data_IF_496184733401
#
_entry.id   IF_496184733401
#
_cell.length_a   1.000
_cell.length_b   1.000
_cell.length_c   1.000
_cell.angle_alpha   90.00
_cell.angle_beta   90.00
_cell.angle_gamma   90.00
#
_symmetry.space_group_name_H-M   'P 1'
#
loop_
_entity.id
_entity.type
_entity.pdbx_description
1 polymer ?
#
# COMPACT_ATOMS: atom_id res chain seq x y z
N UNK A 1 -1.41 -9.58 31.17
CA UNK A 1 -1.14 -10.21 30.80
C UNK A 1 -2.09 -11.08 29.66
N UNK A 2 -1.20 -11.26 28.44
CA UNK A 2 -1.76 -12.03 27.02
C UNK A 2 -2.45 -13.59 27.36
N UNK A 3 -3.37 -14.18 27.16
CA UNK A 3 -3.58 -15.28 26.90
C UNK A 3 -2.68 -16.09 26.27
N UNK A 4 -2.95 -17.51 25.82
CA UNK A 4 -2.09 -18.54 24.54
C UNK A 4 -2.41 -17.88 23.29
N UNK A 5 -3.57 -18.12 23.27
CA UNK A 5 -3.88 -17.29 22.06
C UNK A 5 -3.90 -16.31 21.36
N UNK A 6 -3.84 -15.27 22.09
CA UNK A 6 -2.84 -13.72 22.07
C UNK A 6 -1.48 -13.93 21.83
N UNK A 7 -0.97 -14.70 22.56
CA UNK A 7 0.92 -14.45 22.64
C UNK A 7 1.37 -14.98 21.44
N UNK A 8 0.52 -16.32 21.23
CA UNK A 8 0.51 -16.86 19.54
C UNK A 8 0.01 -15.89 18.57
N UNK A 9 -1.07 -15.12 18.84
CA UNK A 9 -1.10 -14.39 17.73
C UNK A 9 -0.20 -12.90 17.60
N UNK A 10 -0.04 -12.48 18.82
CA UNK A 10 1.22 -11.67 18.60
C UNK A 10 2.57 -11.80 18.13
N UNK A 11 2.41 -13.38 18.34
CA UNK A 11 3.87 -13.88 17.56
C UNK A 11 4.18 -14.23 16.56
N UNK A 12 3.07 -14.06 15.89
CA UNK A 12 2.72 -14.36 14.55
C UNK A 12 2.52 -12.78 13.55
N UNK A 13 2.11 -11.66 14.08
CA UNK A 13 1.52 -10.83 13.70
C UNK A 13 2.98 -9.80 14.03
N UNK A 14 3.63 -10.26 14.85
CA UNK A 14 4.97 -9.50 15.11
C UNK A 14 6.04 -9.12 13.98
N UNK A 15 6.31 -10.28 13.15
CA UNK A 15 6.92 -9.91 11.78
C UNK A 15 6.72 -9.42 10.85
N UNK A 16 5.34 -9.30 10.33
CA UNK A 16 4.25 -8.77 9.52
C UNK A 16 4.02 -7.21 9.84
N UNK A 17 4.34 -6.95 11.31
CA UNK A 17 3.52 -5.52 11.65
C UNK A 17 4.60 -4.92 11.02
N UNK A 18 4.62 -4.25 10.00
CA UNK A 18 5.68 -2.82 9.00
C UNK A 18 4.67 -1.85 9.96
N UNK A 19 5.52 -1.30 10.55
CA UNK A 19 4.91 0.07 11.25
C UNK A 19 5.51 1.02 10.24
N UNK A 20 4.82 2.43 10.51
CA UNK A 20 5.10 3.00 9.25
C UNK A 20 5.96 4.75 10.34
N UNK A 21 6.32 4.72 9.20
CA UNK A 21 6.94 6.32 10.21
C UNK A 21 5.88 7.17 10.03
N UNK A 22 5.48 8.08 11.27
CA UNK A 22 4.49 9.52 11.54
C UNK A 22 4.84 10.00 10.21
N UNK A 23 5.51 10.32 9.67
CA UNK A 23 6.43 11.54 8.52
C UNK A 23 5.65 11.09 7.53
N UNK A 24 5.92 9.62 6.68
CA UNK A 24 5.28 9.21 5.96
C UNK A 24 3.64 9.17 5.85
N UNK A 25 2.82 8.85 7.01
CA UNK A 25 1.54 8.57 7.21
C UNK A 25 0.99 9.96 6.88
N UNK A 26 1.42 11.12 7.34
CA UNK A 26 1.23 12.66 7.40
C UNK A 26 1.43 12.79 6.16
N UNK A 27 2.45 12.51 5.36
CA UNK A 27 3.00 12.80 3.84
C UNK A 27 1.87 12.20 2.98
N UNK A 28 1.17 11.25 3.29
CA UNK A 28 -0.30 10.61 2.73
C UNK A 28 -1.48 11.46 2.95
N UNK A 29 -1.65 11.88 4.38
CA UNK A 29 -2.78 12.95 4.63
C UNK A 29 -2.21 14.34 3.63
N UNK A 30 -1.36 14.73 3.76
CA UNK A 30 -1.08 15.87 3.14
C UNK A 30 -1.55 15.79 1.41
N UNK A 31 -0.88 14.89 1.11
CA UNK A 31 -1.26 14.47 -0.41
C UNK A 31 -2.77 14.05 -0.95
N UNK A 32 -3.55 13.58 0.27
CA UNK A 32 -4.84 13.75 -0.17
C UNK A 32 -5.77 14.96 -0.11
N UNK A 33 -5.31 15.53 1.13
CA UNK A 33 -5.98 16.86 1.30
C UNK A 33 -5.57 18.00 -0.43
N UNK A 34 -4.62 17.45 -0.60
CA UNK A 34 -4.06 18.32 -1.95
C UNK A 34 -5.06 18.07 -3.52
N UNK A 35 -5.35 16.81 -3.06
CA UNK A 35 -6.41 16.18 -4.10
C UNK A 35 -8.00 17.30 -3.74
N UNK A 36 -7.83 17.23 -2.90
CA UNK A 36 -9.54 17.85 -2.56
C UNK A 36 -10.32 17.26 -1.36
N UNK A 37 -9.61 16.27 -0.58
CA UNK A 37 -10.38 15.36 0.77
C UNK A 37 -10.43 16.23 1.58
N UNK A 38 -11.28 16.52 2.10
CA UNK A 38 -12.01 17.37 3.54
C UNK A 38 -12.66 16.46 4.00
N UNK A 39 -13.10 15.40 4.36
CA UNK A 39 -13.90 14.04 4.94
C UNK A 39 -14.92 13.20 4.15
N UNK A 40 -15.60 12.64 4.54
CA UNK A 40 -16.02 11.71 4.39
C UNK A 40 -16.25 10.22 4.71
N UNK A 41 -17.10 9.62 4.47
CA UNK A 41 -16.92 7.97 4.75
C UNK A 41 -15.26 7.27 4.01
N UNK A 42 -14.45 6.86 5.07
CA UNK A 42 -12.75 6.57 5.56
C UNK A 42 -13.23 4.94 5.94
N UNK A 43 -12.30 4.42 5.22
CA UNK A 43 -12.07 3.02 5.32
C UNK A 43 -10.24 2.68 5.78
N UNK A 44 -10.21 2.29 6.76
CA UNK A 44 -8.60 1.67 6.97
C UNK A 44 -8.51 -0.21 6.54
N UNK A 45 -8.19 -0.53 5.46
CA UNK A 45 -8.27 -2.10 5.73
C UNK A 45 -6.67 -2.37 6.16
N UNK A 46 -7.01 -3.42 7.35
CA UNK A 46 -5.60 -3.81 7.59
C UNK A 46 -5.14 -2.77 8.65
N UNK A 47 -5.74 -2.23 9.69
CA UNK A 47 -5.82 -0.84 10.52
C UNK A 47 -4.72 -1.23 11.71
N UNK A 48 -3.77 -2.05 11.86
CA UNK A 48 -3.35 -2.54 12.58
C UNK A 48 -3.41 -1.77 14.32
N UNK A 49 -2.94 -0.76 14.77
CA UNK A 49 -2.84 -0.57 15.82
C UNK A 49 -3.29 1.20 15.55
N UNK A 50 -3.64 1.22 14.08
CA UNK A 50 -4.49 2.49 14.00
C UNK A 50 -3.31 3.81 13.79
N UNK A 51 -2.61 3.81 12.69
CA UNK A 51 -1.67 4.56 13.00
C UNK A 51 -2.63 5.64 11.59
N UNK A 52 -2.93 5.06 10.87
CA UNK A 52 -3.36 6.66 9.77
C UNK A 52 -4.33 7.34 10.38
N UNK A 53 -5.06 6.29 11.16
CA UNK A 53 -6.25 7.48 12.24
C UNK A 53 -5.42 8.46 13.15
N UNK A 54 -4.60 7.64 13.99
CA UNK A 54 -3.92 8.91 14.46
C UNK A 54 -2.93 10.18 14.17
N UNK A 55 -2.66 9.94 13.30
CA UNK A 55 -1.82 11.00 12.24
C UNK A 55 -3.04 11.69 11.35
N UNK A 56 -4.44 11.24 11.47
CA UNK A 56 -5.48 12.20 10.51
C UNK A 56 -5.88 13.36 11.01
N UNK A 57 -5.71 14.64 10.33
CA UNK A 57 -5.67 15.87 10.36
C UNK A 57 -7.25 16.29 11.16
N UNK A 58 -7.28 16.95 11.83
CA UNK A 58 -8.35 16.98 13.01
C UNK A 58 -9.49 17.46 12.24
N UNK A 59 -9.43 18.55 11.05
CA UNK A 59 -10.22 18.92 10.35
C UNK A 59 -11.33 17.60 9.66
N UNK A 60 -10.23 16.78 8.94
CA UNK A 60 -10.91 15.65 8.49
C UNK A 60 -11.59 14.65 9.19
N UNK A 61 -10.93 14.45 10.61
CA UNK A 61 -11.38 13.55 11.00
C UNK A 61 -13.07 14.33 11.59
N UNK A 62 -13.01 15.28 12.08
CA UNK A 62 -14.24 15.88 12.16
C UNK A 62 -15.45 15.85 11.51
N UNK A 63 -15.20 15.51 9.79
CA UNK A 63 -16.05 15.48 8.98
C UNK A 63 -15.88 14.21 8.62
N UNK A 64 -15.23 13.09 9.31
CA UNK A 64 -15.52 11.96 8.72
C UNK A 64 -16.48 10.79 9.44
N UNK A 65 -16.58 10.04 8.83
CA UNK A 65 -17.00 8.50 9.48
C UNK A 65 -16.02 7.27 9.20
N UNK A 66 -15.39 7.01 10.18
CA UNK A 66 -14.12 5.82 10.05
C UNK A 66 -14.60 4.79 10.56
N UNK A 67 -14.43 3.44 9.37
CA UNK A 67 -14.86 2.28 9.52
C UNK A 67 -12.75 1.52 9.84
N UNK A 68 -12.40 1.01 10.28
CA UNK A 68 -11.59 -0.19 10.32
C UNK A 68 -11.42 -1.54 9.97
N UNK A 69 -11.01 -2.34 9.59
CA UNK A 69 -11.08 -3.87 9.42
C UNK A 69 -9.63 -4.21 9.61
N UNK A 70 -9.30 -5.34 10.70
CA UNK A 70 -8.45 -5.65 11.50
C UNK A 70 -8.33 -7.46 11.66
N UNK A 71 -7.49 -7.83 11.56
CA UNK A 71 -6.91 -9.75 11.22
C UNK A 71 -6.93 -9.95 12.31
N UNK A 72 -5.62 -9.43 12.78
CA UNK A 72 -5.02 -9.71 14.40
C UNK A 72 -6.34 -9.23 15.32
N UNK A 73 -6.44 -10.44 16.57
CA UNK A 73 -7.17 -10.08 17.08
C UNK A 73 -6.96 -8.83 18.44
N UNK A 74 -5.42 -9.15 18.48
CA UNK A 74 -4.80 -8.44 19.95
C UNK A 74 -4.83 -6.78 19.03
N UNK A 75 -4.44 -6.41 18.04
CA UNK A 75 -4.56 -5.18 17.67
C UNK A 75 -5.66 -4.65 16.85
N UNK A 76 -6.90 -5.63 16.77
CA UNK A 76 -8.20 -5.31 16.63
C UNK A 76 -8.86 -4.19 18.22
N UNK A 77 -8.65 -5.23 19.07
CA UNK A 77 -8.66 -4.43 20.44
C UNK A 77 -8.05 -3.52 20.71
N UNK A 78 -6.57 -3.49 20.47
CA UNK A 78 -6.12 -1.94 20.14
C UNK A 78 -6.64 -0.58 19.98
N UNK A 79 -7.05 -0.73 18.23
CA UNK A 79 -7.80 0.03 17.29
C UNK A 79 -8.70 0.65 18.02
N UNK A 80 -9.78 -0.66 18.63
CA UNK A 80 -11.02 -0.54 18.86
C UNK A 80 -11.13 0.32 20.33
N UNK A 81 -10.15 -0.21 21.16
CA UNK A 81 -10.20 0.55 22.75
C UNK A 81 -9.87 2.20 22.69
N UNK A 82 -8.39 2.33 21.70
CA UNK A 82 -8.09 4.03 21.60
C UNK A 82 -9.00 4.78 20.62
N UNK A 83 -9.95 4.57 19.47
CA UNK A 83 -10.70 5.15 18.70
C UNK A 83 -12.10 4.64 18.98
N UNK A 84 -12.82 4.25 19.39
CA UNK A 84 -14.02 4.08 19.69
C UNK A 84 -14.56 5.45 19.94
N UNK A 85 -13.89 5.68 21.19
CA UNK A 85 -14.63 6.92 21.74
C UNK A 85 -15.07 7.95 20.52
N UNK A 86 -13.79 7.99 19.51
CA UNK A 86 -14.24 8.63 18.56
C UNK A 86 -14.97 8.47 17.11
N UNK A 87 -16.13 7.58 17.92
CA UNK A 87 -17.05 6.68 16.68
C UNK A 87 -16.52 6.05 15.84
N UNK A 88 -15.03 5.67 15.92
CA UNK A 88 -14.71 5.11 15.11
C UNK A 88 -15.34 2.95 14.90
N UNK A 89 -15.61 2.59 14.43
CA UNK A 89 -15.91 1.27 13.99
C UNK A 89 -15.21 0.40 13.22
N UNK A 90 -14.85 -0.81 14.27
CA UNK A 90 -13.76 -1.82 14.02
C UNK A 90 -14.11 -3.21 13.60
N UNK A 91 -13.97 -3.26 12.69
CA UNK A 91 -14.29 -5.11 11.85
C UNK A 91 -13.24 -5.53 12.49
N UNK A 92 -13.52 -7.00 13.04
CA UNK A 92 -12.11 -8.27 13.43
C UNK A 92 -12.71 -9.14 12.58
N UNK A 93 -12.31 -9.02 11.18
CA UNK A 93 -12.00 -10.41 10.34
C UNK A 93 -10.55 -9.66 9.48
N UNK A 94 -10.83 -10.95 8.27
CA UNK A 94 -10.39 -10.62 7.25
C UNK A 94 -11.37 -9.53 6.14
N UNK A 95 -10.33 -9.06 4.95
CA UNK A 95 -10.76 -7.91 4.49
C UNK A 95 -12.03 -8.34 3.14
N UNK A 96 -11.88 -9.90 2.66
CA UNK A 96 -12.54 -10.89 2.24
C UNK A 96 -14.02 -10.49 3.03
N UNK A 97 -13.94 -10.84 4.05
CA UNK A 97 -15.46 -11.62 4.82
C UNK A 97 -15.71 -10.29 5.36
N UNK A 98 -15.22 -9.28 5.36
CA UNK A 98 -15.54 -8.09 5.82
C UNK A 98 -17.10 -7.96 5.67
N UNK A 99 -17.80 -7.10 6.78
CA UNK A 99 -19.33 -6.69 5.71
C UNK A 99 -19.50 -5.16 5.35
N UNK A 100 -18.48 -5.01 4.83
CA UNK A 100 -18.07 -3.44 3.72
C UNK A 100 -18.93 -2.98 2.95
N UNK A 101 -19.83 -2.10 2.71
CA UNK A 101 -20.41 -2.31 1.30
C UNK A 101 -19.80 -1.38 0.52
N UNK A 102 -20.30 -2.39 -1.15
CA UNK A 102 -19.18 -1.59 -2.22
C UNK A 102 -19.84 -0.59 -2.51
N UNK A 103 -19.16 0.57 -3.38
CA UNK A 103 -19.30 1.62 -3.95
C UNK A 103 -19.77 2.76 -2.89
N UNK A 104 -19.54 2.86 -1.56
CA UNK A 104 -19.91 3.22 -0.41
C UNK A 104 -18.71 4.23 -0.06
N UNK A 105 -17.51 3.99 -0.12
CA UNK A 105 -16.41 4.99 1.09
C UNK A 105 -16.08 5.71 -0.42
N UNK A 106 -15.63 7.32 0.39
CA UNK A 106 -15.22 8.50 -0.20
C UNK A 106 -13.47 8.18 0.04
N UNK A 107 -13.04 7.71 1.20
CA UNK A 107 -11.36 7.15 0.45
C UNK A 107 -11.23 5.55 1.35
N UNK A 108 -10.34 4.97 0.55
CA UNK A 108 -9.67 4.12 0.99
C UNK A 108 -8.36 4.07 1.64
N UNK A 109 -7.45 4.11 2.69
CA UNK A 109 -6.36 4.62 3.05
C UNK A 109 -5.28 3.50 4.00
N UNK A 110 -4.23 3.02 3.84
CA UNK A 110 -3.98 2.02 4.99
C UNK A 110 -2.47 1.73 4.32
N UNK A 111 -1.37 0.73 4.83
CA UNK A 111 -0.21 0.13 4.62
C UNK A 111 -0.65 -1.09 4.71
N UNK A 112 -1.04 -1.52 3.49
CA UNK A 112 -1.32 -3.06 2.41
C UNK A 112 -0.83 -4.34 3.50
N UNK A 113 -0.80 -5.85 3.28
CA UNK A 113 0.34 -6.68 4.30
C UNK A 113 0.83 -6.94 2.91
N UNK A 114 2.01 -7.08 2.61
CA UNK A 114 2.61 -7.25 1.60
C UNK A 114 3.42 -9.14 1.87
N UNK A 115 3.50 -9.70 0.66
CA UNK A 115 3.88 -11.42 0.32
C UNK A 115 3.28 -11.73 -0.83
N UNK A 116 3.86 -12.86 -1.05
CA UNK A 116 3.24 -13.70 -2.46
C UNK A 116 2.23 -14.72 -1.53
N UNK A 117 1.01 -14.24 -0.92
CA UNK A 117 0.24 -15.26 -0.43
C UNK A 117 -1.55 -14.40 -1.07
N UNK A 118 -1.71 -15.53 -1.51
CA UNK A 118 -3.36 -15.23 -1.36
C UNK A 118 -4.25 -15.27 -0.68
N UNK A 119 -5.18 -14.07 -0.46
CA UNK A 119 -6.14 -13.94 0.47
C UNK A 119 -7.34 -15.34 -0.19
N UNK A 120 -8.07 -15.90 0.75
CA UNK A 120 -9.05 -17.48 0.64
C UNK A 120 -10.41 -16.78 0.20
N UNK A 121 -10.67 -15.60 -0.69
CA UNK A 121 -11.60 -14.74 -1.59
C UNK A 121 -12.57 -16.13 -2.05
N UNK A 122 -13.72 -16.43 -1.58
CA UNK A 122 -14.88 -17.23 -1.92
C UNK A 122 -15.80 -16.74 -2.96
N UNK A 123 -15.63 -15.50 -3.36
CA UNK A 123 -16.38 -14.90 -4.50
C UNK A 123 -15.67 -15.24 -5.57
N UNK A 124 -16.55 -15.30 -6.49
CA UNK A 124 -15.90 -15.56 -8.05
C UNK A 124 -15.63 -13.90 -8.59
N UNK A 125 -14.68 -13.45 -8.20
CA UNK A 125 -14.59 -12.06 -8.44
C UNK A 125 -12.93 -12.16 -9.46
N UNK A 126 -12.45 -11.23 -10.79
CA UNK A 126 -11.49 -11.51 -11.29
C UNK A 126 -10.13 -10.88 -10.52
N UNK A 127 -10.08 -10.42 -8.80
CA UNK A 127 -9.28 -10.53 -8.38
C UNK A 127 -9.11 -11.46 -7.11
N UNK A 128 -9.57 -12.39 -7.70
CA UNK A 128 -9.66 -13.72 -6.83
C UNK A 128 -8.28 -14.17 -6.10
N UNK A 129 -7.46 -14.03 -7.31
CA UNK A 129 -6.16 -15.08 -7.80
C UNK A 129 -4.93 -14.33 -7.38
N UNK A 130 -5.28 -12.90 -7.08
CA UNK A 130 -3.99 -11.35 -6.62
C UNK A 130 -3.25 -11.76 -5.66
N UNK A 131 -2.07 -11.56 -5.49
CA UNK A 131 -1.22 -11.54 -4.31
C UNK A 131 -1.95 -10.54 -3.51
N UNK A 132 -1.39 -10.73 -1.91
CA UNK A 132 -1.99 -10.01 -1.13
C UNK A 132 -2.35 -8.54 -1.52
N UNK A 133 -1.17 -7.98 -1.65
CA UNK A 133 -0.93 -6.74 -1.94
C UNK A 133 -2.01 -5.95 -2.82
N UNK A 134 -1.65 -7.15 -3.92
CA UNK A 134 -2.83 -6.32 -5.02
C UNK A 134 -4.29 -6.52 -5.06
N UNK A 135 -4.44 -7.49 -4.43
CA UNK A 135 -5.95 -8.37 -3.69
C UNK A 135 -6.63 -6.62 -3.46
N UNK A 136 -5.99 -6.30 -2.02
CA UNK A 136 -6.15 -5.32 -1.07
C UNK A 136 -6.29 -3.71 -3.05
N UNK A 137 -5.68 -3.71 -3.02
CA UNK A 137 -5.83 -2.17 -4.17
C UNK A 137 -7.48 -2.93 -5.21
N UNK A 138 -7.55 -4.14 -5.18
CA UNK A 138 -8.63 -4.14 -6.56
C UNK A 138 -9.85 -4.24 -5.42
N UNK A 139 -10.03 -4.81 -4.07
CA UNK A 139 -10.59 -4.98 -3.35
C UNK A 139 -11.04 -3.36 -2.68
N UNK A 140 -10.38 -2.94 -2.34
CA UNK A 140 -10.43 -1.05 -2.14
C UNK A 140 -11.39 -0.31 -3.47
N UNK A 141 -10.97 -0.55 -4.78
CA UNK A 141 -11.62 -0.27 -5.54
C UNK A 141 -13.56 -0.45 -5.95
N UNK A 142 -13.65 -1.84 -5.51
CA UNK A 142 -14.44 -1.98 -5.42
C UNK A 142 -15.39 -1.33 -4.02
N UNK A 143 -14.45 -1.21 -2.98
CA UNK A 143 -15.28 -0.08 -2.00
C UNK A 143 -15.59 1.13 -2.29
N UNK A 144 -14.50 1.93 -2.81
CA UNK A 144 -14.84 2.96 -2.95
C UNK A 144 -15.69 3.37 -4.19
N UNK A 145 -16.39 4.51 -3.69
CA UNK A 145 -17.55 5.18 -4.73
C UNK A 145 -16.85 5.25 -5.95
N UNK A 146 -17.39 5.88 -6.91
CA UNK A 146 -17.07 6.57 -8.28
C UNK A 146 -16.36 8.52 -7.99
N UNK A 147 -15.54 8.07 -8.22
CA UNK A 147 -14.53 9.35 -8.01
C UNK A 147 -13.68 9.21 -6.68
N UNK A 148 -14.53 8.10 -5.99
CA UNK A 148 -13.44 8.25 -4.36
C UNK A 148 -12.09 7.91 -4.45
N UNK A 149 -11.20 8.05 -3.63
CA UNK A 149 -9.83 7.88 -3.54
C UNK A 149 -9.37 6.64 -2.66
N UNK A 150 -8.28 6.12 -3.67
CA UNK A 150 -7.57 4.95 -2.70
C UNK A 150 -6.24 5.32 -2.84
N UNK A 151 -5.47 5.22 -1.67
CA UNK A 151 -4.01 5.53 -0.85
C UNK A 151 -3.68 4.55 -0.28
N UNK A 152 -2.66 3.94 -1.07
CA UNK A 152 -2.06 2.71 0.12
C UNK A 152 -0.64 2.71 -0.18
N UNK A 153 -0.49 2.24 1.35
CA UNK A 153 1.92 1.91 0.90
C UNK A 153 1.82 0.32 0.23
N UNK A 154 2.67 0.13 -0.23
CA UNK A 154 2.20 -1.38 -1.07
C UNK A 154 4.04 -1.84 -1.44
N UNK A 155 3.80 -2.92 -1.32
CA UNK A 155 5.47 -3.48 -2.37
C UNK A 155 5.70 -3.29 -3.59
N UNK A 156 6.72 -2.42 -4.30
CA UNK A 156 7.41 -2.02 -5.41
C UNK A 156 6.90 -2.98 -6.39
N UNK A 157 6.46 -4.25 -6.26
CA UNK A 157 5.96 -5.09 -7.17
C UNK A 157 4.16 -5.12 -7.86
N UNK A 158 4.09 -3.96 -7.06
CA UNK A 158 2.35 -3.85 -7.59
C UNK A 158 3.30 -3.01 -9.14
N UNK A 159 3.77 -2.21 -8.92
CA UNK A 159 4.18 -1.60 -10.11
C UNK A 159 5.47 -2.44 -11.03
N UNK A 160 6.86 -2.76 -10.47
CA UNK A 160 7.41 -3.60 -10.99
C UNK A 160 7.59 -4.93 -11.63
N UNK A 161 6.30 -5.62 -11.24
CA UNK A 161 6.16 -7.19 -11.77
C UNK A 161 6.12 -7.11 -13.22
N UNK A 162 7.12 -8.27 -13.27
CA UNK A 162 7.02 -8.48 -14.90
C UNK A 162 5.83 -8.44 -15.75
N UNK A 163 5.00 -9.11 -15.03
CA UNK A 163 2.97 -9.13 -15.39
C UNK A 163 2.47 -8.26 -15.31
N UNK A 164 1.61 -8.00 -16.04
CA UNK A 164 1.17 -6.31 -15.84
C UNK A 164 -0.74 -6.31 -16.07
N UNK A 165 -0.73 -7.36 -15.13
CA UNK A 165 -2.52 -8.13 -14.39
C UNK A 165 -3.19 -7.19 -14.08
N UNK A 166 -1.83 -6.99 -13.04
CA UNK A 166 -2.78 -5.66 -11.83
C UNK A 166 -2.85 -4.65 -12.02
N UNK A 167 -1.48 -4.27 -13.00
CA UNK A 167 -1.61 -2.99 -13.70
C UNK A 167 -2.96 -2.64 -14.71
N UNK A 168 -3.39 -3.04 -15.63
CA UNK A 168 -4.31 -3.48 -16.39
C UNK A 168 -5.57 -3.11 -16.09
N UNK A 169 -5.80 -4.77 -14.26
CA UNK A 169 -7.02 -4.24 -13.79
C UNK A 169 -6.99 -2.82 -12.79
N UNK A 170 -6.10 -2.48 -11.99
CA UNK A 170 -6.17 -1.09 -11.80
C UNK A 170 -6.46 0.18 -12.50
N UNK A 171 -5.55 0.39 -14.02
CA UNK A 171 -6.04 0.97 -15.34
C UNK A 171 -7.50 1.09 -15.46
N UNK A 172 -8.15 -0.11 -15.75
CA UNK A 172 -9.73 -0.31 -16.02
C UNK A 172 -10.47 0.54 -15.22
N UNK A 173 -10.47 0.27 -13.83
CA UNK A 173 -11.17 0.37 -12.50
C UNK A 173 -10.86 1.74 -12.20
N UNK A 174 -9.54 2.11 -12.22
CA UNK A 174 -8.65 3.90 -11.35
C UNK A 174 -8.00 4.39 -12.22
N UNK A 175 -7.89 5.62 -11.99
CA UNK A 175 -6.71 6.78 -12.55
C UNK A 175 -5.50 6.78 -11.84
N UNK A 176 -4.44 6.63 -12.10
CA UNK A 176 -2.85 6.40 -10.81
C UNK A 176 -2.89 7.90 -11.08
N UNK A 177 -3.20 8.58 -9.78
CA UNK A 177 -2.78 10.33 -9.77
C UNK A 177 -1.51 10.11 -9.22
N UNK A 178 -0.86 9.08 -8.22
CA UNK A 178 0.44 9.81 -7.84
C UNK A 178 1.03 8.46 -7.53
N UNK A 179 2.10 7.99 -7.92
CA UNK A 179 3.17 7.02 -7.31
C UNK A 179 4.54 7.26 -6.72
N UNK A 180 4.76 7.09 -5.71
CA UNK A 180 5.92 7.46 -4.92
C UNK A 180 6.88 6.35 -4.24
N UNK A 181 8.03 6.16 -5.09
CA UNK A 181 8.75 5.46 -4.42
C UNK A 181 9.84 5.59 -3.42
N UNK A 182 9.32 4.77 -2.13
CA UNK A 182 10.35 5.27 -1.30
C UNK A 182 11.46 4.13 -0.76
N UNK A 183 12.41 5.13 -0.05
CA UNK A 183 13.52 4.41 0.26
C UNK A 183 13.32 2.87 0.75
N UNK A 184 14.32 1.92 0.92
CA UNK A 184 13.97 0.86 1.30
C UNK A 184 14.69 0.88 3.19
N UNK A 185 15.11 2.34 3.06
CA UNK A 185 15.32 2.20 4.68
C UNK A 185 14.23 2.59 5.46
N UNK A 186 13.14 3.23 4.67
CA UNK A 186 11.85 3.59 5.68
C UNK A 186 10.92 2.77 6.57
N UNK A 187 11.09 1.22 6.22
CA UNK A 187 10.67 0.64 7.37
C UNK A 187 12.00 -0.18 7.99
N UNK A 188 13.25 0.20 7.72
CA UNK A 188 14.30 -0.53 8.47
C UNK A 188 14.35 -0.18 9.76
N UNK A 189 14.06 1.03 10.90
CA UNK A 189 14.29 1.15 11.76
C UNK A 189 13.04 0.37 13.17
N UNK A 190 12.24 -0.09 12.31
CA UNK A 190 11.13 -0.47 12.74
C UNK A 190 10.61 -1.78 12.76
N UNK A 191 10.69 -2.52 11.28
CA UNK A 191 10.62 -3.67 11.12
C UNK A 191 11.82 -4.58 10.68
N UNK A 192 12.87 -4.50 10.91
CA UNK A 192 14.24 -5.20 10.24
C UNK A 192 14.54 -5.45 9.05
N UNK A 193 13.25 -5.67 8.18
CA UNK A 193 13.21 -5.78 6.36
C UNK A 193 13.50 -4.56 5.67
N UNK A 194 14.35 -5.07 4.73
CA UNK A 194 15.23 -3.73 3.47
C UNK A 194 13.51 -4.20 2.53
N UNK A 195 12.59 -3.73 2.40
CA UNK A 195 11.49 -4.04 1.37
C UNK A 195 11.19 -2.52 0.64
N UNK A 196 11.72 -2.57 -0.48
CA UNK A 196 11.25 -0.96 -1.06
C UNK A 196 9.58 -1.32 -1.70
N UNK A 197 9.37 -0.33 -1.28
CA UNK A 197 7.61 0.63 -0.97
C UNK A 197 7.72 1.04 -2.01
N UNK A 198 6.13 1.17 -2.34
CA UNK A 198 5.70 2.99 -3.12
C UNK A 198 4.23 3.01 -2.25
N UNK A 199 3.95 4.59 -2.64
CA UNK A 199 2.91 4.93 -2.35
C UNK A 199 1.84 5.18 -3.76
N UNK A 200 0.82 4.82 -3.69
CA UNK A 200 0.32 4.56 -4.76
C UNK A 200 -1.32 5.38 -4.74
N UNK A 201 -1.75 6.54 -5.29
CA UNK A 201 -2.87 7.05 -4.67
C UNK A 201 -3.95 6.83 -6.60
N UNK A 202 -5.00 6.45 -6.61
CA UNK A 202 -5.79 6.14 -7.07
C UNK A 202 -6.79 7.10 -7.09
N UNK A 203 -7.63 7.60 -8.25
CA UNK A 203 -8.84 7.75 -8.22
C UNK A 203 -9.81 6.75 -9.07
N UNK A 204 -11.04 5.89 -8.32
CA UNK A 204 -11.94 5.40 -9.05
C UNK A 204 -12.37 5.93 -10.52
N UNK A 205 -12.53 5.33 -11.44
CA UNK A 205 -13.30 5.72 -12.47
C UNK A 205 -14.62 6.40 -12.29
N UNK A 206 -16.10 7.11 -13.17
CA UNK A 206 -16.75 7.54 -12.57
C UNK A 206 -17.63 6.24 -13.52
N UNK A 207 -17.35 5.45 -14.61
CA UNK A 207 -17.53 4.45 -15.10
C UNK A 207 -16.01 3.52 -15.61
N UNK A 208 -16.28 2.21 -15.56
CA UNK A 208 -14.82 1.70 -15.73
C UNK A 208 -14.82 1.77 -17.10
N UNK A 209 -13.43 1.67 -17.73
CA UNK A 209 -12.56 2.50 -19.14
C UNK A 209 -12.50 0.87 -19.58
N UNK A 210 -11.82 0.53 -20.86
CA UNK A 210 -12.23 -0.49 -21.74
C UNK A 210 -10.87 -0.31 -22.57
N UNK A 211 -10.45 0.75 -22.46
CA UNK A 211 -8.57 1.07 -22.98
C UNK A 211 -7.64 1.41 -22.02
N UNK A 212 -6.59 0.55 -21.78
CA UNK A 212 -5.67 1.43 -20.51
C UNK A 212 -4.54 2.00 -21.88
N UNK A 213 -4.76 1.97 -23.02
CA UNK A 213 -3.74 2.48 -23.75
C UNK A 213 -3.21 3.75 -23.24
N UNK A 214 -2.15 4.37 -23.41
CA UNK A 214 -1.60 5.51 -22.95
C UNK A 214 -1.42 6.01 -21.58
N UNK A 215 -1.49 4.92 -20.57
CA UNK A 215 -1.50 5.21 -18.84
C UNK A 215 -0.06 5.68 -18.72
N UNK A 216 0.95 5.06 -19.38
CA UNK A 216 2.52 5.17 -18.73
C UNK A 216 2.94 4.84 -17.61
N UNK A 217 2.13 4.04 -17.30
CA UNK A 217 2.29 3.16 -16.31
C UNK A 217 2.21 1.74 -16.26
N UNK A 218 1.73 1.38 -17.15
CA UNK A 218 1.66 -0.38 -18.11
C UNK A 218 2.46 -1.15 -17.83
N UNK A 219 3.80 -0.50 -18.46
CA UNK A 219 4.91 -1.40 -19.07
C UNK A 219 6.12 -1.29 -17.55
N UNK A 220 7.06 -1.82 -17.63
CA UNK A 220 8.21 -2.28 -16.95
C UNK A 220 9.51 -2.31 -18.14
N UNK A 221 10.54 -1.48 -17.43
CA UNK A 221 11.95 -1.36 -18.40
C UNK A 221 13.21 -2.38 -17.79
N UNK A 222 13.43 -3.06 -18.25
CA UNK A 222 14.86 -3.56 -17.78
C UNK A 222 16.30 -3.01 -17.60
N UNK A 223 16.34 -2.45 -16.67
CA UNK A 223 17.28 -1.62 -16.27
C UNK A 223 18.67 -2.15 -15.92
N UNK A 224 19.73 -1.54 -16.19
CA UNK A 224 20.98 -2.43 -15.81
C UNK A 224 21.04 -1.62 -13.88
N UNK A 225 21.92 -2.34 -13.39
CA UNK A 225 22.02 -1.91 -11.40
C UNK A 225 23.23 -0.96 -11.36
N UNK A 226 22.72 0.07 -10.64
CA UNK A 226 23.66 0.92 -10.87
C UNK A 226 25.32 0.67 -9.64
N UNK A 227 25.40 -0.77 -9.01
CA UNK A 227 25.72 -1.00 -7.93
C UNK A 227 26.22 -2.43 -8.67
N UNK A 228 27.85 -2.47 -9.05
CA UNK A 228 28.41 -3.32 -9.71
C UNK A 228 28.71 -3.99 -8.50
N UNK A 229 28.43 -5.51 -8.12
CA UNK A 229 28.96 -5.97 -7.04
C UNK A 229 29.92 -7.17 -7.66
N UNK A 230 30.92 -6.59 -6.85
CA UNK A 230 32.52 -7.44 -7.19
C UNK A 230 33.25 -7.22 -8.31
N UNK A 231 33.33 -5.94 -8.62
CA UNK A 231 34.27 -5.23 -9.97
C UNK A 231 33.73 -6.03 -11.46
N UNK A 232 32.63 -6.91 -11.12
CA UNK A 232 32.56 -7.65 -12.65
C UNK A 232 30.96 -7.26 -13.34
N UNK A 233 31.33 -6.55 -14.91
CA UNK A 233 30.17 -6.26 -16.13
C UNK A 233 29.08 -7.20 -15.93
N UNK A 234 28.54 -7.93 -15.24
CA UNK A 234 27.44 -9.54 -16.13
C UNK A 234 26.14 -8.88 -15.84
N UNK A 235 25.84 -9.54 -17.25
CA UNK A 235 24.55 -9.30 -17.57
C UNK A 235 23.37 -9.57 -16.82
N UNK A 236 23.94 -10.17 -15.73
CA UNK A 236 22.68 -10.26 -14.72
C UNK A 236 22.46 -9.49 -13.37
N UNK A 237 23.11 -7.98 -13.90
CA UNK A 237 22.58 -7.37 -13.05
C UNK A 237 21.47 -6.25 -13.53
N UNK A 238 20.59 -7.02 -14.00
CA UNK A 238 18.91 -6.54 -14.28
C UNK A 238 18.09 -6.49 -13.66
N UNK A 239 17.25 -5.77 -13.54
CA UNK A 239 16.06 -5.23 -12.67
C UNK A 239 14.60 -4.47 -13.41
N UNK A 240 13.41 -5.05 -13.07
CA UNK A 240 12.82 -4.82 -14.18
C UNK A 240 12.28 -3.44 -12.97
N UNK A 241 12.20 -2.18 -13.30
CA UNK A 241 11.49 -0.99 -12.72
C UNK A 241 10.28 -0.15 -13.79
N UNK A 242 9.36 -0.16 -13.52
CA UNK A 242 8.23 0.50 -13.82
C UNK A 242 8.37 1.91 -14.97
N UNK A 243 7.95 1.94 -15.64
CA UNK A 243 8.21 3.13 -16.59
C UNK A 243 7.57 4.57 -16.15
N UNK A 244 6.87 4.56 -15.49
CA UNK A 244 6.30 6.04 -14.36
C UNK A 244 7.73 6.03 -13.61
N UNK A 245 8.27 5.49 -13.34
CA UNK A 245 9.87 6.21 -12.32
C UNK A 245 10.75 6.45 -12.96
N UNK A 246 11.14 5.91 -14.35
CA UNK A 246 11.74 6.06 -15.69
C UNK A 246 11.58 7.54 -15.63
N UNK A 247 10.20 7.57 -16.46
CA UNK A 247 9.68 8.76 -16.98
C UNK A 247 9.79 10.17 -15.76
N UNK A 248 9.12 9.94 -14.73
CA UNK A 248 9.57 10.59 -13.80
C UNK A 248 10.19 10.61 -12.17
N UNK A 249 11.28 10.56 -12.74
CA UNK A 249 12.65 10.40 -11.04
C UNK A 249 12.56 10.77 -10.32
N UNK A 250 12.00 12.15 -10.44
CA UNK A 250 11.26 12.97 -8.86
C UNK A 250 10.55 12.42 -7.62
N UNK A 251 9.71 11.18 -8.27
CA UNK A 251 8.70 10.41 -7.81
C UNK A 251 9.28 9.28 -6.98
N UNK A 252 10.96 9.28 -6.90
CA UNK A 252 12.05 8.51 -6.61
C UNK A 252 12.56 8.89 -5.72
N UNK A 253 12.24 8.54 -4.39
CA UNK A 253 12.97 9.19 -3.22
C UNK A 253 14.00 8.47 -2.70
N UNK A 254 14.90 9.03 -3.38
CA UNK A 254 16.64 8.41 -3.60
C UNK A 254 17.16 7.78 -4.74
N UNK A 255 17.99 6.97 -4.25
CA UNK A 255 18.83 5.91 -5.87
C UNK A 255 17.90 4.49 -5.91
N UNK A 256 17.77 4.66 -7.61
CA UNK A 256 17.28 3.04 -7.65
C UNK A 256 18.83 2.41 -7.76
N UNK A 257 18.98 1.05 -6.98
CA UNK A 257 20.22 -0.13 -7.14
C UNK A 257 18.92 -1.48 -7.27
N UNK A 258 19.90 -2.26 -7.31
CA UNK A 258 19.56 -3.83 -7.07
C UNK A 258 20.31 -4.65 -5.82
N UNK A 259 19.53 -5.36 -5.15
CA UNK A 259 19.93 -5.89 -4.18
C UNK A 259 19.99 -7.95 -4.60
N UNK A 260 20.58 -8.41 -4.68
CA UNK A 260 20.12 -10.02 -4.48
C UNK A 260 19.52 -10.13 -3.12
N UNK A 261 18.28 -11.27 -3.44
CA UNK A 261 17.51 -12.29 -2.49
C UNK A 261 17.49 -13.33 -2.64
N UNK A 262 16.02 -14.19 -1.84
CA UNK A 262 16.47 -15.12 -1.77
C UNK A 262 15.38 -15.95 -3.03
N UNK A 263 14.85 -14.87 -3.77
CA UNK A 263 13.54 -15.31 -4.65
C UNK A 263 14.43 -14.24 -6.03
N UNK A 264 16.08 -13.77 -5.73
CA UNK A 264 16.23 -13.33 -7.17
C UNK A 264 16.48 -11.92 -6.89
N UNK A 265 16.90 -11.13 -8.09
CA UNK A 265 17.65 -9.73 -7.60
C UNK A 265 15.92 -9.05 -7.82
N UNK A 266 16.12 -7.85 -6.60
CA UNK A 266 14.84 -6.74 -6.79
C UNK A 266 15.62 -5.31 -6.56
N UNK A 267 14.71 -4.51 -7.16
CA UNK A 267 15.22 -3.23 -7.20
C UNK A 267 15.23 -2.67 -5.16
N UNK A 268 15.46 -2.01 -5.54
CA UNK A 268 16.10 -1.07 -3.75
C UNK A 268 16.43 -0.05 -4.52
N UNK A 269 15.74 1.22 -3.04
CA UNK A 269 16.04 2.98 -3.66
C UNK A 269 16.30 3.17 -2.11
N UNK A 270 18.02 3.29 -2.52
CA UNK A 270 18.89 3.87 -1.26
C UNK A 270 18.88 5.79 -0.76
N UNK A 271 18.64 6.02 0.11
CA UNK A 271 18.49 7.36 0.33
C UNK A 271 19.25 7.41 1.54
N UNK A 272 20.36 8.54 1.78
CA UNK A 272 21.19 8.74 2.71
C UNK A 272 20.64 10.32 3.69
N UNK A 273 19.41 10.83 2.88
CA UNK A 273 19.19 12.35 3.70
C UNK A 273 18.05 11.52 4.90
N UNK A 274 17.43 12.49 5.52
CA UNK A 274 16.49 12.95 6.27
C UNK A 274 15.22 12.52 5.62
N UNK A 275 14.36 11.55 5.78
CA UNK A 275 13.15 11.28 5.07
C UNK A 275 11.98 12.09 5.42
N UNK A 276 12.02 13.16 6.34
CA UNK A 276 10.88 14.43 6.54
C UNK A 276 11.45 15.41 6.18
N UNK A 277 12.60 15.48 5.40
CA UNK A 277 12.94 16.73 4.35
C UNK A 277 12.93 16.47 2.59
N UNK A 278 12.70 15.04 2.81
CA UNK A 278 12.20 14.43 1.15
C UNK A 278 10.73 14.90 0.76
#
# INVERSE_FOLDING_TARGET
LLSEPEYESAMESTPNAHFIPVEVVGAMWGAIRRLGFDGGRIVEPAAGVGYFLGAMPEDVARNSQVTTVELDSLSARIVKALYKPYGVATHHCGLESSPLPTGFYDLVIGNVPFGNVQVPEMRNVPFANFSIHNYFFAKALELVRPGGLVAFITSSFTLDANSNAIREYLAGEGKLLAAIRLPNTTFKQIASTDVTTDILILQKHLAPVSSTEGCGWMDVEIVPSASPINGGTYYSDRVAVNEHFIAHPKWVIGKLSSRSGQYGRSVTCAYEGNLSEA
#
